data_IF_706103205014
#
_entry.id   IF_706103205014
#
_cell.length_a   1.000
_cell.length_b   1.000
_cell.length_c   1.000
_cell.angle_alpha   90.00
_cell.angle_beta   90.00
_cell.angle_gamma   90.00
#
_symmetry.space_group_name_H-M   'P 1'
#
loop_
_entity.id
_entity.type
_entity.pdbx_description
1 polymer ?
#
# COMPACT_ATOMS: atom_id res chain seq x y z
N UNK A 1 -3.83 -11.92 12.02
CA UNK A 1 -2.32 -11.95 11.82
C UNK A 1 -2.25 -10.63 11.16
N UNK A 2 -1.10 -9.90 11.98
CA UNK A 2 -0.81 -8.45 12.03
C UNK A 2 -0.68 -7.78 10.66
N UNK A 3 -0.26 -8.69 9.43
CA UNK A 3 0.38 -8.56 8.44
C UNK A 3 -0.59 -7.61 7.46
N UNK A 4 -2.22 -8.02 7.88
CA UNK A 4 -2.78 -7.01 6.99
C UNK A 4 -2.75 -5.85 7.10
N UNK A 5 -2.33 -5.32 8.08
CA UNK A 5 -2.39 -3.65 8.69
C UNK A 5 -1.67 -2.42 7.53
N UNK A 6 -0.72 -3.77 7.11
CA UNK A 6 0.17 -3.17 5.84
C UNK A 6 -0.49 -3.05 4.65
N UNK A 7 -1.95 -3.52 4.53
CA UNK A 7 -3.04 -3.46 3.47
C UNK A 7 -3.55 -2.84 3.55
N UNK A 8 -4.92 -2.40 2.07
CA UNK A 8 -6.04 -1.95 2.54
C UNK A 8 -6.90 -2.90 3.10
N UNK A 9 -8.11 -1.76 4.27
CA UNK A 9 -9.13 -2.70 4.99
C UNK A 9 -9.72 -3.87 3.97
N UNK A 10 -10.34 -2.49 2.97
CA UNK A 10 -11.46 -3.93 1.87
C UNK A 10 -10.07 -4.32 0.74
N UNK A 11 -10.18 -5.59 0.76
CA UNK A 11 -9.93 -6.49 -0.18
C UNK A 11 -10.76 -6.65 -1.56
N UNK A 12 -10.27 -6.54 -3.08
CA UNK A 12 -11.21 -6.54 -3.85
C UNK A 12 -11.38 -8.50 -3.94
N UNK A 13 -12.48 -8.95 -4.37
CA UNK A 13 -12.41 -10.01 -4.67
C UNK A 13 -12.26 -10.41 -6.28
N UNK A 14 -11.14 -11.12 -6.33
CA UNK A 14 -11.20 -11.53 -7.83
C UNK A 14 -11.74 -13.52 -8.16
N UNK A 15 -12.57 -13.11 -9.08
CA UNK A 15 -13.60 -14.73 -9.23
C UNK A 15 -12.88 -15.14 -10.53
N UNK A 16 -12.92 -16.61 -9.92
CA UNK A 16 -12.47 -17.35 -11.45
C UNK A 16 -13.59 -17.31 -12.62
N UNK A 17 -13.19 -18.01 -13.59
CA UNK A 17 -14.48 -17.81 -14.93
C UNK A 17 -15.74 -18.55 -14.55
N UNK A 18 -15.63 -19.39 -14.00
CA UNK A 18 -17.00 -20.07 -13.77
C UNK A 18 -18.07 -19.35 -12.48
N UNK A 19 -17.46 -18.33 -11.84
CA UNK A 19 -17.99 -17.30 -11.18
C UNK A 19 -17.51 -17.70 -9.57
N UNK A 20 -16.56 -18.45 -8.99
CA UNK A 20 -16.41 -18.68 -7.78
C UNK A 20 -15.20 -17.36 -7.21
N UNK A 21 -15.42 -17.43 -6.34
CA UNK A 21 -14.48 -16.63 -5.53
C UNK A 21 -13.11 -17.03 -5.89
N UNK A 22 -12.17 -16.59 -5.95
CA UNK A 22 -10.75 -17.65 -6.20
C UNK A 22 -9.13 -16.74 -5.73
N UNK A 23 -9.63 -15.05 -5.68
CA UNK A 23 -8.39 -14.38 -4.30
C UNK A 23 -8.81 -13.66 -3.73
N UNK A 24 -8.13 -12.80 -2.52
CA UNK A 24 -8.51 -11.85 -1.87
C UNK A 24 -7.47 -10.78 -2.68
N UNK A 25 -7.54 -9.78 -2.98
CA UNK A 25 -6.48 -8.77 -3.59
C UNK A 25 -6.55 -7.36 -2.83
N UNK A 26 -5.43 -7.92 -1.94
CA UNK A 26 -4.86 -6.57 -1.02
C UNK A 26 -4.03 -5.49 -1.80
N UNK A 27 -4.29 -4.25 -1.30
CA UNK A 27 -3.42 -3.16 -1.64
C UNK A 27 -2.42 -2.81 -0.54
N UNK A 28 -0.97 -2.63 -0.99
CA UNK A 28 0.12 -2.69 -0.44
C UNK A 28 -0.38 -0.51 0.15
N UNK A 29 -0.34 -0.63 1.51
CA UNK A 29 -0.54 1.14 1.48
C UNK A 29 0.47 2.01 1.40
N UNK A 30 1.70 1.24 1.15
CA UNK A 30 3.18 2.19 1.10
C UNK A 30 3.46 2.50 -0.49
N UNK A 31 3.41 1.31 -1.25
CA UNK A 31 3.53 1.22 -3.04
C UNK A 31 2.61 0.93 -4.09
N UNK A 32 1.56 0.41 -3.14
CA UNK A 32 0.11 0.39 -4.02
C UNK A 32 -0.33 -0.94 -4.90
N UNK A 33 1.27 -1.37 -4.28
CA UNK A 33 1.42 -3.25 -5.20
C UNK A 33 -0.07 -3.66 -4.76
N UNK A 34 -0.61 -4.96 -5.64
CA UNK A 34 -1.35 -5.58 -5.81
C UNK A 34 -1.19 -7.29 -4.67
N UNK A 35 -1.29 -7.74 -3.98
CA UNK A 35 -1.45 -8.97 -3.95
C UNK A 35 -2.02 -9.72 -3.39
N UNK A 36 -2.05 -11.28 -4.17
CA UNK A 36 -3.42 -12.07 -3.97
C UNK A 36 -2.80 -13.00 -3.04
N UNK A 37 -3.83 -13.19 -2.82
CA UNK A 37 -4.18 -14.28 -1.59
C UNK A 37 -5.48 -15.47 -1.80
N UNK A 38 -4.49 -16.73 -1.75
CA UNK A 38 -5.63 -17.54 -1.68
C UNK A 38 -6.76 -18.00 -1.51
N UNK A 39 -8.10 -18.13 -1.64
CA UNK A 39 -9.59 -17.93 -0.94
C UNK A 39 -10.30 -19.75 -0.81
N UNK A 40 -9.22 -20.57 -1.90
CA UNK A 40 -10.35 -22.16 -2.06
C UNK A 40 -9.37 -23.12 -1.55
N UNK A 41 -7.61 -22.83 -1.61
CA UNK A 41 -6.96 -24.23 -1.87
C UNK A 41 -6.04 -24.24 0.01
N UNK A 42 -6.04 -25.29 0.02
CA UNK A 42 -5.15 -25.67 1.37
C UNK A 42 -4.52 -24.15 1.56
N UNK A 43 -3.83 -23.35 0.94
CA UNK A 43 -3.37 -21.88 0.94
C UNK A 43 -4.12 -21.13 1.26
N UNK A 44 -5.72 -21.31 2.46
CA UNK A 44 -6.37 -20.51 2.75
C UNK A 44 -5.62 -19.55 3.31
N UNK A 45 -4.30 -20.10 4.24
CA UNK A 45 -4.09 -19.09 5.25
C UNK A 45 -2.41 -18.69 5.12
N UNK A 46 -1.93 -18.98 3.77
CA UNK A 46 -0.39 -18.66 3.13
C UNK A 46 -0.40 -17.13 3.04
N UNK A 47 -0.31 -16.69 4.18
CA UNK A 47 0.35 -15.12 3.46
C UNK A 47 1.88 -14.78 3.47
N UNK A 48 2.29 -16.10 3.56
CA UNK A 48 4.05 -16.21 2.84
C UNK A 48 4.74 -14.47 1.87
N UNK A 49 3.53 -14.62 0.74
CA UNK A 49 3.50 -13.60 -0.66
C UNK A 49 3.09 -12.25 -0.19
N UNK A 50 2.47 -11.65 1.14
CA UNK A 50 1.88 -10.71 1.62
C UNK A 50 3.29 -10.26 2.83
N UNK A 51 3.55 -11.26 3.80
CA UNK A 51 4.94 -11.11 4.34
C UNK A 51 6.21 -10.71 3.45
N UNK A 52 6.56 -11.37 2.60
CA UNK A 52 7.81 -11.43 2.11
C UNK A 52 7.92 -9.95 1.40
N UNK A 53 6.90 -9.19 0.48
CA UNK A 53 6.35 -8.05 0.06
C UNK A 53 6.26 -6.80 0.93
N UNK A 54 5.40 -7.24 2.20
CA UNK A 54 5.62 -6.49 3.28
C UNK A 54 7.12 -6.16 3.96
N UNK A 55 8.05 -6.92 3.81
CA UNK A 55 8.98 -7.40 4.73
C UNK A 55 10.32 -6.27 3.64
N UNK A 56 9.89 -6.59 2.35
CA UNK A 56 10.75 -5.98 1.37
C UNK A 56 9.98 -4.33 1.26
N UNK A 57 8.82 -4.24 1.07
CA UNK A 57 8.37 -2.78 1.18
C UNK A 57 8.44 -2.03 2.31
N UNK A 58 8.55 -2.27 3.84
CA UNK A 58 8.33 -1.46 4.88
C UNK A 58 9.58 -1.58 5.51
N UNK A 59 10.67 -2.65 5.59
CA UNK A 59 11.51 -3.31 6.11
C UNK A 59 11.28 -4.32 6.94
N UNK A 60 12.15 -4.93 7.73
CA UNK A 60 11.79 -6.29 8.91
C UNK A 60 11.35 -5.26 10.12
N UNK A 61 12.02 -4.50 10.33
CA UNK A 61 11.78 -3.81 11.82
C UNK A 61 10.66 -3.45 11.83
N UNK A 62 9.98 -2.54 10.75
CA UNK A 62 8.18 -2.13 10.65
C UNK A 62 7.25 -3.68 10.69
N UNK A 63 7.77 -4.35 9.98
CA UNK A 63 6.95 -6.00 9.88
C UNK A 63 7.20 -6.70 11.60
N UNK A 64 8.48 -6.18 12.58
CA UNK A 64 8.91 -6.99 13.78
C UNK A 64 7.42 -6.07 14.60
N UNK A 65 8.17 -4.52 14.45
CA UNK A 65 7.06 -3.61 15.66
C UNK A 65 5.54 -3.85 14.91
N UNK A 66 4.84 -4.12 14.12
CA UNK A 66 3.43 -4.29 13.53
C UNK A 66 3.08 -6.20 14.41
N UNK A 67 4.09 -7.02 14.46
CA UNK A 67 3.78 -7.99 14.89
C UNK A 67 3.16 -8.35 16.42
N UNK A 68 4.27 -7.18 17.33
CA UNK A 68 3.42 -7.10 18.85
C UNK A 68 2.54 -6.16 19.26
N UNK A 69 1.95 -5.98 18.14
CA UNK A 69 0.56 -4.74 18.16
C UNK A 69 -0.66 -5.36 17.59
N UNK A 70 -1.54 -5.12 18.26
CA UNK A 70 -3.08 -4.91 17.66
C UNK A 70 -2.99 -4.48 16.06
N UNK A 71 -3.92 -4.92 15.36
CA UNK A 71 -4.28 -4.65 13.81
C UNK A 71 -4.37 -3.21 13.55
N UNK A 72 -5.66 -2.36 14.93
CA UNK A 72 -5.56 -1.40 14.82
C UNK A 72 -4.55 -0.32 15.24
N UNK A 73 -4.09 -0.86 16.02
CA UNK A 73 -2.44 -0.24 16.69
C UNK A 73 -1.93 0.03 15.92
N UNK A 74 -1.64 -0.95 14.72
CA UNK A 74 -0.25 -1.28 13.69
C UNK A 74 -1.27 -0.34 12.09
N UNK A 75 -2.19 -0.20 12.01
CA UNK A 75 -3.01 0.49 11.20
C UNK A 75 -2.52 1.92 11.13
N UNK A 76 -3.19 2.28 12.35
CA UNK A 76 -2.79 3.93 12.70
C UNK A 76 -1.46 4.05 12.70
N UNK A 77 -0.40 3.41 13.35
CA UNK A 77 0.85 3.63 12.97
C UNK A 77 1.58 3.91 11.69
N UNK A 78 1.03 2.75 10.76
CA UNK A 78 1.36 2.59 9.09
C UNK A 78 1.05 3.42 8.53
N UNK A 79 -0.28 4.17 8.53
CA UNK A 79 -1.01 5.58 7.91
C UNK A 79 -0.40 6.56 8.67
N UNK A 80 0.26 7.09 10.11
CA UNK A 80 0.93 8.16 10.23
C UNK A 80 2.02 8.16 9.78
N UNK A 81 2.88 6.92 9.70
CA UNK A 81 4.15 6.58 8.86
C UNK A 81 4.50 7.40 7.27
N UNK A 82 3.13 6.82 6.43
CA UNK A 82 2.92 7.52 5.20
C UNK A 82 2.43 8.63 5.31
N UNK A 83 2.03 9.37 6.02
CA UNK A 83 1.40 10.69 6.00
C UNK A 83 3.08 11.93 6.58
N UNK A 84 3.98 11.36 7.04
CA UNK A 84 4.74 11.65 7.47
C UNK A 84 6.21 11.35 6.37
N UNK A 85 5.97 10.86 5.32
CA UNK A 85 7.25 10.42 4.62
C UNK A 85 6.77 11.61 3.16
N UNK A 86 5.62 11.67 2.67
CA UNK A 86 4.47 12.80 2.03
C UNK A 86 5.14 14.07 2.62
N UNK A 87 4.92 14.79 4.18
CA UNK A 87 5.13 15.92 4.62
C UNK A 87 6.51 15.73 4.52
N UNK A 88 7.00 15.23 4.24
CA UNK A 88 8.98 15.21 4.44
C UNK A 88 9.03 15.32 3.10
N UNK A 89 8.45 14.99 1.71
CA UNK A 89 8.89 15.28 0.65
C UNK A 89 8.11 16.38 0.28
N UNK A 90 7.00 17.07 0.56
CA UNK A 90 6.49 18.42 0.33
C UNK A 90 7.62 19.36 0.95
N UNK A 91 7.83 18.76 2.50
CA UNK A 91 8.80 20.10 3.08
C UNK A 91 10.47 20.21 2.10
N UNK A 92 10.51 18.92 1.77
CA UNK A 92 11.85 19.01 1.23
C UNK A 92 11.78 19.85 -0.08
N UNK A 93 10.52 19.75 -0.82
CA UNK A 93 10.36 20.27 -2.30
C UNK A 93 10.22 21.64 -2.20
N UNK A 94 9.31 22.32 -1.28
CA UNK A 94 9.29 23.80 0.02
C UNK A 94 10.31 24.54 -0.27
N UNK A 95 11.79 23.12 -0.12
CA UNK A 95 12.81 24.43 -0.18
C UNK A 95 13.72 24.05 -0.97
N UNK A 96 13.24 23.68 -2.27
CA UNK A 96 13.68 23.60 -3.89
C UNK A 96 13.27 25.26 -4.40
N UNK A 97 14.42 25.94 -4.53
CA UNK A 97 14.06 27.66 -4.72
C UNK A 97 13.42 27.65 -6.33
N UNK A 98 12.35 28.10 -6.71
CA UNK A 98 11.67 28.36 -7.72
C UNK A 98 10.54 27.17 -7.96
N UNK A 99 10.29 26.40 -7.13
CA UNK A 99 9.45 25.26 -7.03
C UNK A 99 7.47 25.52 -7.41
N UNK A 100 7.51 26.56 -6.96
CA UNK A 100 6.18 26.90 -7.36
C UNK A 100 5.95 27.20 -8.58
N UNK A 101 7.35 27.67 -9.35
CA UNK A 101 7.43 28.22 -10.60
C UNK A 101 7.37 27.46 -11.91
N UNK A 102 7.95 26.03 -11.21
CA UNK A 102 8.30 24.82 -12.26
C UNK A 102 7.10 23.76 -12.45
N UNK A 103 5.83 23.88 -11.53
CA UNK A 103 4.55 22.91 -11.67
C UNK A 103 3.51 23.91 -12.22
N UNK A 104 3.13 23.51 -13.64
CA UNK A 104 1.88 24.26 -13.81
C UNK A 104 0.56 24.27 -12.57
N UNK A 105 -0.14 25.06 -11.90
CA UNK A 105 -1.36 24.23 -11.62
C UNK A 105 -2.41 24.17 -12.75
N UNK A 106 -2.27 24.96 -13.76
CA UNK A 106 -3.23 24.70 -14.85
C UNK A 106 -3.32 22.89 -14.91
N UNK A 107 -4.58 22.67 -15.33
CA UNK A 107 -5.05 21.02 -15.72
C UNK A 107 -4.46 20.87 -17.30
N UNK A 108 -3.83 20.29 -17.63
CA UNK A 108 -3.30 20.08 -18.69
C UNK A 108 -4.68 19.72 -19.93
N UNK A 109 -4.68 20.55 -20.63
CA UNK A 109 -5.93 20.20 -21.89
C UNK A 109 -5.14 19.33 -22.94
N UNK A 110 -6.58 18.73 -23.10
CA UNK A 110 -6.24 17.64 -24.00
C UNK A 110 -5.62 17.75 -25.22
N UNK A 111 -5.22 18.74 -25.84
CA UNK A 111 -4.43 19.00 -27.16
C UNK A 111 -3.19 17.89 -27.48
N UNK A 112 -2.14 18.21 -26.52
CA UNK A 112 -0.92 18.12 -26.33
C UNK A 112 -0.77 16.60 -26.25
N UNK A 113 -0.74 15.64 -26.36
CA UNK A 113 -0.74 14.48 -25.82
C UNK A 113 -1.11 13.48 -27.71
N UNK A 114 -0.30 13.74 -28.15
CA UNK A 114 0.04 13.24 -29.52
C UNK A 114 1.28 12.70 -29.76
#
# INVERSE_FOLDING_TARGET
APIYAFFGADPEIEFANNGTAKYLVYACTNCRKKKKQGLKTQDKGSTGNMSYHTTKCWGKEAVAAAKDSTLDKAQDAIERIGKKSQLKLTAALKTCKGWANSFSTRPPEKETTR
#
